data_IF_165296435789
#
_entry.id   IF_165296435789
#
_cell.length_a   1.000
_cell.length_b   1.000
_cell.length_c   1.000
_cell.angle_alpha   90.00
_cell.angle_beta   90.00
_cell.angle_gamma   90.00
#
_symmetry.space_group_name_H-M   'P 1'
#
loop_
_entity.id
_entity.type
_entity.pdbx_description
1 polymer ?
#
# COMPACT_ATOMS: atom_id res chain seq x y z
N UNK A 1 -31.11 70.65 -27.25
CA UNK A 1 -32.73 69.97 -27.68
C UNK A 1 -32.24 68.49 -28.41
N UNK A 2 -32.71 67.51 -27.88
CA UNK A 2 -33.05 65.96 -29.10
C UNK A 2 -31.99 65.68 -30.03
N UNK A 3 -31.71 64.41 -29.83
CA UNK A 3 -31.72 62.99 -29.83
C UNK A 3 -31.18 62.69 -30.89
N UNK A 4 -30.32 61.69 -31.82
CA UNK A 4 -30.44 60.47 -31.53
C UNK A 4 -29.90 59.65 -32.12
N UNK A 5 -28.53 58.46 -31.68
CA UNK A 5 -28.45 56.94 -31.94
C UNK A 5 -27.73 56.65 -33.63
N UNK A 6 -26.74 55.94 -33.83
CA UNK A 6 -25.93 54.67 -34.49
C UNK A 6 -24.84 54.51 -33.42
N UNK A 7 -24.38 53.21 -33.40
CA UNK A 7 -24.43 51.47 -33.08
C UNK A 7 -23.25 51.81 -34.53
N UNK A 8 -22.31 50.32 -34.10
CA UNK A 8 -21.46 49.07 -34.50
C UNK A 8 -20.73 48.85 -33.27
N UNK A 9 -20.67 47.75 -32.88
CA UNK A 9 -20.25 46.41 -32.74
C UNK A 9 -18.52 46.19 -32.31
N UNK A 10 -18.03 46.16 -31.01
CA UNK A 10 -17.26 45.13 -30.89
C UNK A 10 -17.48 43.83 -30.54
N UNK A 11 -17.77 43.13 -31.03
CA UNK A 11 -17.78 41.61 -30.70
C UNK A 11 -16.35 40.97 -30.64
N UNK A 12 -15.93 40.54 -30.06
CA UNK A 12 -15.18 39.10 -30.01
C UNK A 12 -13.73 39.05 -29.62
N UNK A 13 -13.04 39.15 -28.74
CA UNK A 13 -11.66 38.90 -28.41
C UNK A 13 -12.25 37.98 -26.65
N UNK A 14 -12.04 37.49 -26.60
CA UNK A 14 -11.74 36.69 -25.23
C UNK A 14 -12.43 35.54 -24.67
N UNK A 15 -12.85 34.18 -25.57
CA UNK A 15 -13.16 33.27 -24.34
C UNK A 15 -12.16 32.31 -25.48
N UNK A 16 -11.08 32.17 -24.16
CA UNK A 16 -9.77 31.27 -24.89
C UNK A 16 -9.01 30.91 -23.27
N UNK A 17 -9.59 31.68 -22.03
CA UNK A 17 -9.40 31.74 -20.51
C UNK A 17 -9.75 30.28 -19.73
N UNK A 18 -10.83 29.86 -20.28
CA UNK A 18 -11.84 28.76 -19.15
C UNK A 18 -10.53 27.72 -18.88
N UNK A 19 -10.79 27.13 -20.42
CA UNK A 19 -9.90 25.84 -20.82
C UNK A 19 -8.78 25.76 -19.87
N UNK A 20 -7.83 26.17 -19.75
CA UNK A 20 -6.57 26.15 -19.21
C UNK A 20 -6.51 26.36 -17.71
N UNK A 21 -7.31 27.06 -17.25
CA UNK A 21 -7.36 27.36 -15.59
C UNK A 21 -8.11 25.81 -15.50
N UNK A 22 -8.94 25.40 -15.60
CA UNK A 22 -9.42 24.13 -15.30
C UNK A 22 -8.36 22.53 -15.63
N UNK A 23 -7.50 23.07 -16.35
CA UNK A 23 -6.70 21.82 -16.71
C UNK A 23 -5.65 22.23 -15.73
N UNK A 24 -5.26 22.94 -15.29
CA UNK A 24 -4.03 23.31 -13.89
C UNK A 24 -4.49 23.12 -12.72
N UNK A 25 -5.98 23.39 -12.59
CA UNK A 25 -6.39 23.06 -10.96
C UNK A 25 -6.40 21.60 -11.34
N UNK A 26 -6.84 20.93 -11.76
CA UNK A 26 -7.28 19.54 -12.18
C UNK A 26 -5.28 18.59 -12.13
N UNK A 27 -4.47 19.58 -12.49
CA UNK A 27 -2.87 19.01 -12.56
C UNK A 27 -2.63 18.94 -11.00
N UNK A 28 -2.94 20.46 -10.88
CA UNK A 28 -2.76 20.94 -9.12
C UNK A 28 -3.38 20.08 -8.15
N UNK A 29 -4.70 19.27 -8.50
CA UNK A 29 -5.42 18.77 -7.56
C UNK A 29 -5.43 17.15 -7.89
N UNK A 30 -4.43 17.03 -8.26
CA UNK A 30 -4.09 15.83 -8.43
C UNK A 30 -2.45 15.83 -8.15
N UNK A 31 -1.18 16.34 -8.21
CA UNK A 31 -0.46 16.39 -8.08
C UNK A 31 -0.71 16.25 -6.03
N UNK A 32 -1.52 17.46 -5.89
CA UNK A 32 -1.79 17.43 -3.97
C UNK A 32 -2.27 15.92 -3.56
N UNK A 33 -3.27 15.68 -4.42
CA UNK A 33 -4.01 13.93 -3.92
C UNK A 33 -3.04 13.11 -4.06
N UNK A 34 -2.10 13.06 -4.83
CA UNK A 34 -0.54 12.02 -5.04
C UNK A 34 -0.34 12.30 -3.84
N UNK A 35 -0.02 13.57 -3.13
CA UNK A 35 1.03 14.05 -2.62
C UNK A 35 0.40 13.38 -1.36
N UNK A 36 -0.88 13.87 -0.89
CA UNK A 36 -1.57 13.17 -0.13
C UNK A 36 -1.50 11.38 0.42
N UNK A 37 -1.89 10.90 -0.96
CA UNK A 37 -1.60 9.71 -0.73
C UNK A 37 -0.41 9.20 -0.27
N UNK A 38 0.65 9.73 -0.95
CA UNK A 38 2.07 9.44 -0.55
C UNK A 38 2.49 9.38 1.06
N UNK A 39 1.82 10.54 1.17
CA UNK A 39 2.01 10.45 3.20
C UNK A 39 1.41 9.89 4.06
N UNK A 40 -0.27 9.66 3.24
CA UNK A 40 -1.02 8.60 4.28
C UNK A 40 -1.55 7.71 3.74
N UNK A 41 -1.24 6.66 2.76
CA UNK A 41 -0.64 5.65 1.99
C UNK A 41 -0.12 4.25 3.39
N UNK A 42 0.74 4.94 3.90
CA UNK A 42 0.68 4.10 5.51
C UNK A 42 -0.49 3.55 6.05
N UNK A 43 -1.99 4.46 6.15
CA UNK A 43 -2.76 4.04 6.82
C UNK A 43 -3.75 3.02 6.70
N UNK A 44 -4.06 2.70 5.21
CA UNK A 44 -4.19 0.84 5.49
C UNK A 44 -3.78 -0.26 4.44
N UNK A 45 -2.00 -0.21 4.88
CA UNK A 45 -1.33 -1.39 4.37
C UNK A 45 -1.61 -2.51 5.42
N UNK A 46 -2.19 -3.67 4.69
CA UNK A 46 -2.58 -4.87 5.83
C UNK A 46 -0.83 -5.50 5.87
N UNK A 47 -0.58 -5.22 7.05
CA UNK A 47 1.05 -5.46 7.62
C UNK A 47 1.80 -7.15 7.06
N UNK A 48 0.51 -8.16 7.08
CA UNK A 48 0.39 -9.16 6.43
C UNK A 48 0.96 -9.37 5.11
N UNK A 49 0.65 -7.97 4.14
CA UNK A 49 1.05 -8.25 2.80
C UNK A 49 2.54 -7.51 2.97
N UNK A 50 2.68 -6.96 3.83
CA UNK A 50 4.73 -6.34 4.13
C UNK A 50 5.95 -7.34 4.23
N UNK A 51 5.74 -8.23 3.78
CA UNK A 51 6.43 -9.69 4.57
C UNK A 51 7.31 -9.75 4.10
N UNK A 52 7.90 -9.02 2.94
CA UNK A 52 9.29 -8.81 2.53
C UNK A 52 10.13 -7.96 2.11
N UNK A 53 9.76 -6.45 2.87
CA UNK A 53 10.77 -5.42 3.01
C UNK A 53 11.84 -5.15 3.04
N UNK A 54 12.99 -6.33 3.20
CA UNK A 54 14.22 -6.21 3.34
C UNK A 54 14.54 -7.08 2.11
N UNK A 55 13.92 -8.02 1.83
CA UNK A 55 14.01 -8.77 0.32
C UNK A 55 14.03 -7.57 -0.70
N UNK A 56 12.77 -6.62 -0.68
CA UNK A 56 13.21 -5.71 -1.44
C UNK A 56 13.98 -5.01 -1.93
N UNK A 57 14.47 -4.59 -0.66
CA UNK A 57 15.92 -4.09 -0.56
C UNK A 57 16.93 -4.10 -1.45
N UNK A 58 17.33 -5.88 -0.95
CA UNK A 58 19.09 -6.22 -1.45
C UNK A 58 18.52 -6.77 -2.84
N UNK A 59 16.78 -6.72 -2.96
CA UNK A 59 16.96 -7.10 -4.42
C UNK A 59 16.82 -5.84 -5.41
N UNK A 60 16.93 -4.67 -5.14
CA UNK A 60 16.82 -3.60 -5.32
C UNK A 60 18.10 -2.45 -4.76
N UNK A 61 19.11 -3.33 -4.32
CA UNK A 61 20.50 -2.54 -3.49
C UNK A 61 20.92 -1.55 -4.73
N UNK A 62 21.37 -1.96 -6.25
CA UNK A 62 22.23 -0.94 -6.86
C UNK A 62 21.51 0.10 -6.84
N UNK A 63 19.69 0.56 -7.39
CA UNK A 63 18.89 1.33 -7.52
C UNK A 63 18.60 2.13 -6.47
N UNK A 64 19.28 1.69 -5.04
CA UNK A 64 19.06 2.21 -3.94
C UNK A 64 20.52 2.95 -3.79
N UNK A 65 21.38 1.98 -4.20
CA UNK A 65 22.89 2.70 -3.66
C UNK A 65 23.69 1.67 -2.53
N UNK A 66 23.28 0.79 -2.17
CA UNK A 66 23.61 0.12 -1.01
C UNK A 66 25.13 -0.15 -1.21
N UNK A 67 26.30 -0.12 -0.04
CA UNK A 67 27.31 -0.58 -0.09
C UNK A 67 27.54 -2.04 0.16
N UNK A 68 28.62 -2.32 0.01
CA UNK A 68 28.89 -3.94 0.52
C UNK A 68 28.40 -4.04 2.06
N UNK A 69 28.90 -3.26 2.92
CA UNK A 69 28.81 -3.12 4.26
C UNK A 69 27.42 -3.18 4.66
N UNK A 70 26.68 -2.59 3.96
CA UNK A 70 25.20 -2.48 4.60
C UNK A 70 24.65 -3.39 3.88
N UNK A 71 24.42 -4.42 2.90
CA UNK A 71 24.20 -5.31 2.35
C UNK A 71 24.91 -6.87 2.80
N UNK A 72 26.21 -7.18 3.81
CA UNK A 72 26.37 -7.80 4.78
C UNK A 72 25.38 -7.52 6.18
N UNK A 73 25.09 -6.37 6.30
CA UNK A 73 24.35 -6.08 7.78
C UNK A 73 23.02 -6.59 7.17
N UNK A 74 22.56 -6.11 6.03
CA UNK A 74 20.55 -6.45 5.82
C UNK A 74 20.50 -7.56 5.66
N UNK A 75 21.63 -8.80 4.70
CA UNK A 75 21.21 -9.83 4.70
C UNK A 75 21.05 -10.95 5.63
N UNK A 76 22.05 -11.11 6.92
CA UNK A 76 21.19 -11.48 8.42
C UNK A 76 19.50 -11.10 8.56
N UNK A 77 19.54 -10.06 8.84
CA UNK A 77 18.06 -9.34 8.79
C UNK A 77 17.08 -10.22 7.83
N UNK A 78 16.80 -10.09 6.77
CA UNK A 78 16.56 -10.52 5.84
C UNK A 78 16.43 -12.44 5.89
N UNK A 79 17.23 -12.94 6.28
CA UNK A 79 16.82 -13.92 6.59
C UNK A 79 16.45 -14.37 7.62
N UNK A 80 16.59 -13.77 8.88
CA UNK A 80 15.75 -13.87 9.93
C UNK A 80 14.56 -13.85 9.75
N UNK A 81 14.04 -12.49 9.09
CA UNK A 81 12.38 -12.27 9.32
C UNK A 81 11.48 -13.33 8.31
N UNK A 82 12.69 -13.92 7.15
CA UNK A 82 11.80 -14.89 6.67
C UNK A 82 12.26 -15.93 7.12
N UNK A 83 12.69 -16.43 8.18
CA UNK A 83 12.50 -17.41 9.50
C UNK A 83 11.37 -17.66 10.36
N UNK A 84 11.19 -16.16 10.80
CA UNK A 84 10.05 -15.75 11.39
C UNK A 84 8.41 -15.76 10.72
N UNK A 85 8.69 -15.27 9.56
CA UNK A 85 7.14 -15.31 8.73
C UNK A 85 7.15 -16.86 8.38
N UNK A 86 7.85 -17.59 8.20
CA UNK A 86 7.86 -18.69 7.83
C UNK A 86 6.82 -19.84 9.13
N UNK A 87 7.74 -19.76 10.47
CA UNK A 87 7.26 -19.92 11.57
C UNK A 87 5.66 -19.26 12.00
N UNK A 88 5.35 -17.77 11.31
CA UNK A 88 4.30 -17.43 11.66
C UNK A 88 3.11 -17.91 10.83
N UNK A 89 3.53 -18.20 9.53
CA UNK A 89 2.64 -18.57 8.67
C UNK A 89 2.16 -20.08 9.33
N UNK A 90 3.23 -21.45 9.71
CA UNK A 90 2.70 -22.14 10.38
C UNK A 90 1.75 -22.37 11.74
N UNK A 91 2.22 -21.33 12.98
CA UNK A 91 1.23 -21.18 13.83
C UNK A 91 -0.16 -20.43 13.69
N UNK A 92 -0.03 -19.56 12.80
CA UNK A 92 -1.27 -19.18 12.48
C UNK A 92 -2.11 -19.88 11.75
N UNK A 93 -1.51 -20.94 10.75
CA UNK A 93 -2.54 -22.28 10.28
C UNK A 93 -3.21 -23.03 11.08
N UNK A 94 -2.00 -23.08 12.10
CA UNK A 94 -1.76 -24.66 13.60
C UNK A 94 -3.71 -23.45 13.99
N UNK A 95 -3.98 -22.65 14.45
CA UNK A 95 -4.19 -21.64 15.39
C UNK A 95 -5.90 -21.93 14.64
N UNK A 96 -5.78 -21.59 13.27
CA UNK A 96 -6.88 -21.55 12.25
C UNK A 96 -7.33 -22.59 12.44
N UNK A 97 -6.95 -23.95 12.34
CA UNK A 97 -7.39 -25.47 12.08
C UNK A 97 -8.10 -25.54 13.73
N UNK A 98 -7.00 -24.98 14.26
CA UNK A 98 -7.82 -25.54 16.18
C UNK A 98 -9.55 -24.50 15.82
N UNK A 99 -9.37 -23.53 15.65
CA UNK A 99 -11.03 -22.88 15.45
C UNK A 99 -11.62 -23.61 14.84
N UNK A 100 -11.21 -24.06 13.48
CA UNK A 100 -11.96 -24.97 12.63
C UNK A 100 -12.90 -25.84 13.71
N UNK A 101 -11.87 -26.72 14.15
CA UNK A 101 -12.47 -27.44 15.10
C UNK A 101 -13.14 -27.79 16.32
N UNK A 102 -12.97 -26.11 16.93
CA UNK A 102 -13.72 -26.06 17.80
C UNK A 102 -14.96 -25.39 17.52
N UNK A 103 -15.48 -25.42 16.20
CA UNK A 103 -16.50 -24.55 15.29
C UNK A 103 -17.44 -25.74 14.40
N UNK A 104 -16.28 -26.90 14.54
CA UNK A 104 -17.22 -28.10 13.29
C UNK A 104 -18.74 -28.77 13.83
N UNK A 105 -18.75 -28.66 15.33
CA UNK A 105 -19.95 -28.84 16.24
C UNK A 105 -21.50 -28.23 15.50
N UNK A 106 -22.31 -28.35 15.51
CA UNK A 106 -23.35 -27.98 15.22
C UNK A 106 -24.02 -26.44 16.63
N UNK A 107 -23.69 -27.24 17.88
CA UNK A 107 -23.26 -26.62 19.53
C UNK A 107 -22.26 -26.26 19.55
N UNK A 108 -21.26 -26.04 19.29
CA UNK A 108 -20.28 -25.01 19.69
C UNK A 108 -20.07 -24.15 20.74
N UNK A 109 -18.70 -24.82 21.39
CA UNK A 109 -18.68 -23.97 22.80
C UNK A 109 -18.35 -22.68 22.42
N UNK A 110 -19.03 -21.63 22.43
CA UNK A 110 -18.22 -20.06 22.15
C UNK A 110 -17.51 -19.23 23.03
N UNK A 111 -17.13 -19.91 24.11
CA UNK A 111 -16.31 -19.45 24.86
C UNK A 111 -14.65 -20.20 24.37
N UNK A 112 -14.57 -21.21 23.94
CA UNK A 112 -13.32 -22.06 23.13
C UNK A 112 -13.41 -21.28 22.06
N UNK A 113 -14.73 -21.05 21.36
CA UNK A 113 -13.73 -20.46 19.62
C UNK A 113 -13.52 -18.87 20.24
N UNK A 114 -14.00 -18.11 21.47
CA UNK A 114 -13.12 -17.08 21.94
C UNK A 114 -11.84 -17.35 22.06
N UNK A 115 -11.65 -18.28 22.78
CA UNK A 115 -9.88 -18.28 23.26
C UNK A 115 -8.89 -18.42 22.08
N UNK A 116 -9.95 -19.37 20.89
CA UNK A 116 -9.02 -20.23 19.69
C UNK A 116 -8.98 -18.58 19.04
N UNK A 117 -10.18 -17.69 19.11
CA UNK A 117 -9.32 -16.33 17.91
C UNK A 117 -8.26 -15.43 18.66
N UNK A 118 -8.41 -15.50 19.75
CA UNK A 118 -7.45 -14.35 20.74
C UNK A 118 -6.05 -15.09 20.52
N UNK A 119 -5.81 -16.44 20.50
CA UNK A 119 -4.69 -16.51 20.01
C UNK A 119 -4.35 -15.93 18.35
N UNK A 120 -5.16 -16.18 17.89
CA UNK A 120 -4.69 -15.87 16.47
C UNK A 120 -4.29 -14.62 16.44
N UNK A 121 -5.24 -13.45 16.90
CA UNK A 121 -4.94 -12.00 17.33
C UNK A 121 -3.39 -11.80 17.81
N UNK A 122 -2.96 -12.51 18.90
CA UNK A 122 -1.61 -12.50 19.50
C UNK A 122 -0.66 -13.23 18.72
N UNK A 123 -0.96 -13.97 17.85
CA UNK A 123 0.15 -14.80 17.23
C UNK A 123 0.34 -13.15 15.79
N UNK A 124 -0.82 -12.62 15.91
CA UNK A 124 -0.54 -11.40 14.49
C UNK A 124 -0.03 -10.31 15.25
N UNK A 125 0.03 -10.04 16.34
CA UNK A 125 0.14 -8.68 16.68
C UNK A 125 1.81 -8.46 17.46
N UNK A 126 2.38 -10.32 17.50
CA UNK A 126 3.77 -10.59 18.28
C UNK A 126 4.87 -10.48 16.87
N UNK A 127 4.11 -11.10 15.51
CA UNK A 127 4.63 -11.36 14.01
C UNK A 127 4.77 -9.34 13.90
N UNK A 128 3.56 -8.69 13.60
CA UNK A 128 4.04 -7.17 13.66
C UNK A 128 4.62 -6.57 14.62
N UNK A 129 4.98 -7.09 15.36
CA UNK A 129 6.02 -6.33 16.54
C UNK A 129 7.34 -6.59 16.52
N UNK A 130 7.69 -7.68 15.97
CA UNK A 130 9.03 -8.24 15.06
C UNK A 130 9.16 -7.76 13.73
N UNK A 131 8.18 -7.71 12.98
CA UNK A 131 8.40 -6.86 11.96
C UNK A 131 8.93 -5.23 11.86
N UNK A 132 8.19 -4.83 12.81
CA UNK A 132 8.35 -3.25 13.23
C UNK A 132 9.58 -3.28 13.60
N UNK A 133 10.66 -3.93 14.65
CA UNK A 133 11.49 -3.85 15.27
C UNK A 133 12.27 -4.27 13.91
N UNK A 134 12.73 -5.23 12.69
CA UNK A 134 13.25 -5.53 12.28
C UNK A 134 13.11 -4.19 10.60
N UNK A 135 11.90 -3.14 10.70
CA UNK A 135 11.69 -2.37 9.80
C UNK A 135 12.84 -1.16 10.46
N UNK A 136 12.35 -1.26 11.76
CA UNK A 136 13.45 0.35 12.51
C UNK A 136 15.14 0.11 12.52
N UNK A 137 15.20 -1.28 12.55
CA UNK A 137 16.94 -1.67 12.17
C UNK A 137 17.21 -1.67 11.06
N UNK A 138 16.49 -1.75 9.64
CA UNK A 138 17.19 -1.76 8.59
C UNK A 138 17.02 -0.24 8.09
N UNK A 139 15.97 0.71 8.79
CA UNK A 139 16.17 2.27 8.56
C UNK A 139 17.39 2.95 9.11
N UNK A 140 18.17 2.51 10.36
CA UNK A 140 18.78 2.54 10.90
C UNK A 140 20.33 2.81 10.31
N UNK A 141 20.32 1.13 9.09
CA UNK A 141 21.21 0.90 8.13
C UNK A 141 21.65 1.97 7.20
N UNK A 142 20.02 2.05 6.58
CA UNK A 142 20.42 2.63 5.67
C UNK A 142 20.53 4.68 5.58
N UNK A 143 21.22 5.22 4.68
CA UNK A 143 21.23 7.07 4.40
C UNK A 143 20.01 7.39 4.31
N UNK A 144 19.70 8.67 4.51
CA UNK A 144 18.16 9.02 4.91
C UNK A 144 17.83 9.17 3.49
N UNK A 145 18.90 9.75 1.99
CA UNK A 145 18.69 9.72 0.70
C UNK A 145 18.24 8.32 0.10
N UNK A 146 19.18 7.04 0.69
CA UNK A 146 18.35 5.58 0.54
C UNK A 146 17.52 4.99 1.05
N UNK A 147 16.76 5.49 2.17
CA UNK A 147 15.44 5.36 2.69
C UNK A 147 14.81 6.11 1.95
N UNK A 148 14.79 7.16 1.51
CA UNK A 148 13.93 8.10 0.72
C UNK A 148 13.78 7.03 -0.65
N UNK A 149 14.31 6.78 -1.71
CA UNK A 149 14.68 5.52 -2.70
C UNK A 149 13.89 4.67 -2.52
N UNK A 150 14.31 3.31 -1.26
CA UNK A 150 13.86 2.34 -0.91
C UNK A 150 12.43 2.86 -0.71
N UNK A 151 12.01 4.06 -0.13
CA UNK A 151 10.18 4.25 0.73
C UNK A 151 9.36 4.48 -1.26
N UNK A 152 10.39 5.20 -2.23
CA UNK A 152 9.75 5.73 -3.38
C UNK A 152 9.41 3.98 -4.20
N UNK A 153 10.44 3.27 -4.03
CA UNK A 153 10.16 1.73 -4.80
C UNK A 153 9.12 0.68 -4.28
N UNK A 154 9.09 0.83 -3.09
CA UNK A 154 7.90 0.45 -2.08
C UNK A 154 6.89 0.88 -2.62
N UNK A 155 6.34 2.49 -2.62
CA UNK A 155 5.03 2.74 -3.20
C UNK A 155 4.70 2.14 -4.32
N UNK A 156 5.74 2.55 -5.63
CA UNK A 156 5.61 1.76 -7.08
C UNK A 156 5.41 0.54 -7.13
N UNK A 157 5.97 -0.53 -5.94
CA UNK A 157 5.41 -1.69 -6.24
C UNK A 157 4.33 -1.95 -6.04
N UNK A 158 4.03 -1.01 -4.84
CA UNK A 158 2.01 -1.71 -4.44
C UNK A 158 1.04 -0.94 -5.29
N UNK A 159 1.50 0.12 -5.88
CA UNK A 159 0.60 0.80 -6.85
C UNK A 159 0.01 -0.09 -8.19
N UNK A 160 1.37 -0.98 -8.74
CA UNK A 160 1.19 -1.58 -9.63
C UNK A 160 0.35 -3.03 -9.37
N UNK A 161 0.78 -3.33 -7.71
CA UNK A 161 -0.02 -4.67 -7.52
C UNK A 161 -1.57 -4.43 -7.23
N UNK A 162 -1.87 -3.13 -6.92
CA UNK A 162 -3.05 -2.79 -6.73
C UNK A 162 -3.72 -2.86 -8.28
N UNK A 163 -2.97 -1.62 -9.09
CA UNK A 163 -3.62 -2.06 -10.30
C UNK A 163 -3.87 -3.55 -11.18
N UNK A 164 -2.68 -4.35 -11.14
CA UNK A 164 -2.94 -5.42 -11.20
C UNK A 164 -4.27 -6.20 -10.67
N UNK A 165 -4.35 -6.13 -9.69
CA UNK A 165 -5.40 -7.08 -8.84
C UNK A 165 -6.95 -6.24 -9.57
N UNK A 166 -6.84 -5.20 -9.58
CA UNK A 166 -8.52 -4.30 -10.42
C UNK A 166 -8.72 -4.82 -11.73
N UNK A 167 -7.92 -4.97 -12.43
CA UNK A 167 -7.35 -5.74 -13.66
C UNK A 167 -7.85 -7.05 -13.97
N UNK A 168 -7.64 -8.11 -12.94
CA UNK A 168 -8.01 -9.32 -12.44
C UNK A 168 -9.81 -9.20 -12.00
N UNK A 169 -10.04 -8.35 -11.15
CA UNK A 169 -11.30 -8.72 -11.13
C UNK A 169 -12.44 -8.18 -12.04
N UNK A 170 -12.12 -7.30 -12.88
CA UNK A 170 -12.70 -6.85 -13.94
C UNK A 170 -12.76 -8.05 -15.14
N UNK A 171 -12.17 -8.69 -15.11
CA UNK A 171 -12.25 -9.68 -16.09
C UNK A 171 -12.64 -11.06 -15.48
N UNK A 172 -12.91 -11.06 -14.57
CA UNK A 172 -14.48 -12.27 -13.74
C UNK A 172 -15.66 -12.04 -13.66
N UNK A 173 -16.10 -10.54 -14.20
CA UNK A 173 -17.32 -10.21 -13.97
C UNK A 173 -17.97 -10.53 -14.88
N UNK A 174 -19.18 -11.83 -14.53
CA UNK A 174 -20.06 -12.76 -16.00
C UNK A 174 -20.42 -11.41 -16.41
N UNK A 175 -20.15 -11.12 -17.98
CA UNK A 175 -21.17 -10.66 -18.86
C UNK A 175 -22.93 -10.72 -18.50
N UNK A 176 -23.41 -9.74 -17.71
CA UNK A 176 -24.76 -9.92 -17.84
C UNK A 176 -25.00 -10.03 -18.88
N UNK A 177 -25.82 -11.19 -19.40
CA UNK A 177 -26.48 -11.52 -20.59
C UNK A 177 -27.93 -10.49 -20.36
N UNK A 178 -27.99 -9.78 -21.36
CA UNK A 178 -29.13 -9.02 -21.77
C UNK A 178 -30.19 -9.69 -22.29
N UNK A 179 -31.69 -10.08 -20.94
CA UNK A 179 -32.56 -10.77 -21.51
C UNK A 179 -33.35 -9.43 -22.03
#
# INVERSE_FOLDING_TARGET
>A
MKKTIILIVFTLIGIGNAQMMDMKKDQMMMHQHMDMMKQNGMKVMNMDMMDDNVGMCLENADKIGLTEEQKSKLVPIHREMMKLNARFKAEIKIAEIELMEVMEPKDFDLDKAIVATKKISDLRAAYHSEMLKAMKNVRTILTEEQYKKMRNLMMDGMMRKKEMMKSKDKKMMPKKEKK
#
